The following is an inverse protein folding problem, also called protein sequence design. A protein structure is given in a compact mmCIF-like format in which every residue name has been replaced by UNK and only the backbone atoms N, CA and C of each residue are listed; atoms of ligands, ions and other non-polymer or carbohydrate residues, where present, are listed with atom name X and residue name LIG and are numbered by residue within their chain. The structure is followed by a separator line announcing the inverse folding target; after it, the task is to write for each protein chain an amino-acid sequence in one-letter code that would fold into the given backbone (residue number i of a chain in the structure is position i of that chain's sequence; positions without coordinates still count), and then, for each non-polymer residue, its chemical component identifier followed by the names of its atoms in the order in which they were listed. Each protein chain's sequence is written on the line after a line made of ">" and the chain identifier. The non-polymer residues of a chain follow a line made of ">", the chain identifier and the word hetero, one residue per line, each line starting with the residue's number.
data_IF_455369085254
#
_entry.id   IF_455369085254
#
_cell.length_a   1.000
_cell.length_b   1.000
_cell.length_c   1.000
_cell.angle_alpha   90.00
_cell.angle_beta   90.00
_cell.angle_gamma   90.00
#
_symmetry.space_group_name_H-M   'P 1'
#
loop_
_entity.id
_entity.type
_entity.pdbx_description
1 polymer ?
#
# COMPACT_ATOMS: atom_id res chain seq x y z
N UNK A 1 -29.79 22.64 82.31
CA UNK A 1 -30.51 22.63 80.88
C UNK A 1 -29.09 22.52 80.01
N UNK A 2 -28.98 22.36 78.42
CA UNK A 2 -28.09 22.27 77.73
C UNK A 2 -27.12 21.32 77.12
N UNK A 3 -27.97 19.63 77.15
CA UNK A 3 -27.27 19.01 76.43
C UNK A 3 -27.86 18.85 75.01
N UNK A 4 -27.64 18.94 73.93
CA UNK A 4 -28.49 18.06 72.77
C UNK A 4 -27.82 18.72 71.34
N UNK A 5 -27.25 19.69 70.67
CA UNK A 5 -27.02 20.29 70.00
C UNK A 5 -25.78 19.76 68.89
N UNK A 6 -24.71 19.10 69.79
CA UNK A 6 -23.20 18.89 69.08
C UNK A 6 -23.45 17.42 68.72
N UNK A 7 -24.17 16.41 68.60
CA UNK A 7 -24.14 15.09 68.52
C UNK A 7 -24.57 14.38 66.80
N UNK A 8 -25.74 15.98 65.99
CA UNK A 8 -25.97 14.99 65.03
C UNK A 8 -25.56 16.02 63.94
N UNK A 9 -24.59 16.28 63.86
CA UNK A 9 -23.33 16.38 62.93
C UNK A 9 -22.27 15.30 62.41
N UNK A 10 -22.59 14.29 62.69
CA UNK A 10 -21.67 13.42 62.30
C UNK A 10 -21.80 11.86 61.62
N UNK A 11 -23.31 11.70 60.88
CA UNK A 11 -23.62 10.94 60.06
C UNK A 11 -23.87 11.08 58.86
N UNK A 12 -23.46 12.52 58.29
CA UNK A 12 -24.10 13.28 57.00
C UNK A 12 -22.65 13.01 56.20
N UNK A 13 -21.29 12.52 56.74
CA UNK A 13 -20.00 12.63 55.88
C UNK A 13 -19.40 11.56 55.65
N UNK A 14 -20.43 10.61 55.97
CA UNK A 14 -19.47 9.22 55.97
C UNK A 14 -20.72 8.30 54.82
N UNK A 15 -21.61 8.81 54.05
CA UNK A 15 -22.41 8.23 53.14
C UNK A 15 -21.69 9.05 51.29
N UNK A 16 -21.22 9.88 51.45
CA UNK A 16 -20.85 10.55 49.86
C UNK A 16 -19.39 9.86 49.17
N UNK A 17 -18.60 8.87 50.41
CA UNK A 17 -17.51 8.31 49.95
C UNK A 17 -17.47 7.01 48.61
N UNK A 18 -18.46 6.89 48.28
CA UNK A 18 -18.74 5.20 47.86
C UNK A 18 -19.01 5.62 46.40
N UNK A 19 -19.18 6.65 45.28
CA UNK A 19 -19.10 6.65 44.37
C UNK A 19 -18.65 7.74 43.20
N UNK A 20 -17.43 7.37 43.37
CA UNK A 20 -15.76 8.23 42.57
C UNK A 20 -15.13 6.72 42.25
N UNK A 21 -15.34 5.62 42.14
CA UNK A 21 -15.09 5.18 40.96
C UNK A 21 -15.56 5.30 39.22
N UNK A 22 -15.60 6.29 38.95
CA UNK A 22 -15.57 6.96 36.92
C UNK A 22 -14.17 6.15 37.08
N UNK A 23 -14.28 5.03 36.79
CA UNK A 23 -13.12 4.34 35.88
C UNK A 23 -13.78 4.72 34.61
N UNK A 24 -13.12 5.89 34.42
CA UNK A 24 -13.05 6.58 32.91
C UNK A 24 -11.96 4.97 32.55
N UNK A 25 -12.49 4.21 31.69
CA UNK A 25 -11.46 3.17 30.66
C UNK A 25 -11.40 4.67 29.39
N UNK A 26 -9.66 4.58 29.09
CA UNK A 26 -9.47 5.19 28.47
C UNK A 26 -10.05 4.60 27.21
N UNK A 27 -11.09 5.37 26.66
CA UNK A 27 -11.52 4.99 25.59
C UNK A 27 -10.22 4.63 24.53
N UNK A 28 -9.67 3.56 24.38
CA UNK A 28 -8.67 3.35 23.76
C UNK A 28 -8.85 2.94 22.12
N UNK A 29 -9.90 3.57 21.47
CA UNK A 29 -10.32 3.76 20.61
C UNK A 29 -8.63 3.90 19.67
N UNK A 30 -7.99 2.74 19.44
CA UNK A 30 -6.49 3.09 19.00
C UNK A 30 -6.88 2.33 17.71
N UNK A 31 -7.41 3.22 16.98
CA UNK A 31 -8.47 3.11 15.60
C UNK A 31 -7.12 3.09 14.69
N UNK A 32 -6.17 1.87 14.80
CA UNK A 32 -5.25 2.01 13.56
C UNK A 32 -5.61 2.19 12.27
N UNK A 33 -5.02 3.38 11.74
CA UNK A 33 -5.07 4.33 10.53
C UNK A 33 -5.27 3.45 10.08
N UNK A 34 -6.52 3.43 9.11
CA UNK A 34 -6.13 2.04 7.24
C UNK A 34 -5.72 3.60 6.68
N UNK A 35 -4.72 3.19 5.53
CA UNK A 35 -4.45 3.91 4.95
C UNK A 35 -4.13 3.05 3.43
N UNK A 36 -3.85 4.04 2.67
CA UNK A 36 -4.37 3.58 1.07
C UNK A 36 -2.98 4.63 -0.02
N UNK A 37 -2.78 4.01 -1.11
CA UNK A 37 -1.74 4.79 -1.70
C UNK A 37 -2.72 5.40 -3.15
N UNK A 38 -2.46 6.36 -3.74
CA UNK A 38 -3.37 7.06 -4.92
C UNK A 38 -2.18 6.58 -6.12
N UNK A 39 -2.57 6.54 -7.60
CA UNK A 39 -1.78 6.87 -8.54
C UNK A 39 -2.19 8.59 -8.97
N UNK A 40 -1.14 8.87 -9.52
CA UNK A 40 -1.41 9.97 -9.88
C UNK A 40 -1.43 9.72 -11.36
N UNK A 41 -2.39 10.62 -12.61
CA UNK A 41 -2.74 10.27 -13.51
C UNK A 41 -1.64 10.57 -14.47
N UNK A 42 -1.06 9.83 -15.47
CA UNK A 42 -0.02 10.15 -16.42
C UNK A 42 -0.75 11.10 -17.39
N UNK A 43 0.09 11.41 -18.45
CA UNK A 43 -0.06 12.09 -19.50
C UNK A 43 -0.17 11.30 -20.70
N UNK A 44 -1.30 11.23 -21.00
CA UNK A 44 -2.00 10.78 -22.43
C UNK A 44 -1.18 10.21 -23.20
N UNK A 45 -0.91 8.98 -23.36
CA UNK A 45 0.09 8.70 -24.73
C UNK A 45 -0.52 8.90 -25.90
N UNK A 46 0.16 9.04 -27.11
CA UNK A 46 -0.91 9.68 -28.74
C UNK A 46 -1.30 8.87 -29.29
N UNK A 47 -0.30 7.52 -29.06
CA UNK A 47 -1.09 6.57 -30.16
C UNK A 47 -1.50 5.36 -29.17
N UNK A 48 -3.05 5.14 -29.14
CA UNK A 48 -3.50 4.15 -28.68
C UNK A 48 -3.47 2.63 -29.54
N UNK A 49 -3.01 1.77 -28.08
CA UNK A 49 -3.15 0.33 -28.95
C UNK A 49 -4.23 -0.50 -28.76
N UNK A 50 -4.81 -1.10 -30.11
CA UNK A 50 -5.84 -1.61 -30.47
C UNK A 50 -5.92 -2.93 -29.25
N UNK A 51 -4.65 -3.75 -28.27
CA UNK A 51 -4.81 -4.39 -27.39
C UNK A 51 -5.93 -4.02 -26.38
N UNK A 52 -6.03 -5.40 -25.74
CA UNK A 52 -6.61 -5.08 -24.24
C UNK A 52 -5.51 -5.77 -23.73
N UNK A 53 -5.67 -4.77 -22.15
CA UNK A 53 -4.39 -5.37 -21.41
C UNK A 53 -5.04 -5.95 -19.87
N UNK A 54 -4.63 -7.15 -19.58
CA UNK A 54 -4.75 -7.58 -18.29
C UNK A 54 -4.06 -7.78 -17.90
N UNK A 55 -4.15 -7.10 -16.03
CA UNK A 55 -3.28 -7.03 -14.99
C UNK A 55 -3.68 -8.17 -14.14
N UNK A 56 -2.57 -8.86 -13.95
CA UNK A 56 -2.56 -9.58 -12.57
C UNK A 56 -2.36 -9.40 -11.32
N UNK A 57 -2.88 -9.85 -10.70
CA UNK A 57 -2.65 -9.77 -9.05
C UNK A 57 -0.95 -10.03 -8.59
N UNK A 58 -0.40 -9.41 -8.73
CA UNK A 58 1.06 -9.24 -8.13
C UNK A 58 1.15 -10.67 -7.15
N UNK A 59 2.30 -11.58 -7.23
CA UNK A 59 2.79 -12.53 -6.62
C UNK A 59 3.40 -11.49 -5.41
N UNK A 60 3.52 -12.00 -4.22
CA UNK A 60 4.31 -11.39 -3.16
C UNK A 60 4.79 -12.33 -1.79
N UNK A 61 5.91 -12.70 -1.32
CA UNK A 61 6.02 -13.47 -0.25
C UNK A 61 5.61 -12.89 1.06
N UNK A 62 5.27 -13.82 2.35
CA UNK A 62 5.30 -13.65 3.37
C UNK A 62 6.29 -12.60 4.04
N UNK A 63 6.18 -11.90 5.14
CA UNK A 63 5.10 -11.08 5.40
C UNK A 63 4.27 -10.08 4.36
N UNK A 64 4.79 -10.16 3.25
CA UNK A 64 4.63 -8.74 2.24
C UNK A 64 3.19 -8.57 1.61
N UNK A 65 2.40 -9.61 2.05
CA UNK A 65 0.94 -10.69 1.60
C UNK A 65 0.20 -9.85 2.68
N UNK A 66 0.25 -9.41 3.51
CA UNK A 66 -0.29 -9.09 4.73
C UNK A 66 -0.96 -7.55 4.65
N UNK A 67 -1.45 -7.18 5.72
CA UNK A 67 -2.11 -6.09 5.49
C UNK A 67 -1.22 -4.63 6.53
N UNK A 68 -0.20 -4.69 7.00
CA UNK A 68 0.77 -4.46 8.04
C UNK A 68 1.96 -4.07 7.09
N UNK A 69 2.44 -2.51 7.54
CA UNK A 69 3.87 -2.39 6.61
C UNK A 69 4.79 -3.34 7.22
N UNK A 70 5.86 -3.85 6.64
CA UNK A 70 6.85 -4.46 6.60
C UNK A 70 8.03 -3.68 7.43
N UNK A 71 8.83 -4.01 8.61
CA UNK A 71 10.02 -2.98 8.80
C UNK A 71 10.75 -4.34 8.41
N UNK A 72 11.84 -3.92 7.59
CA UNK A 72 13.15 -4.60 8.00
C UNK A 72 13.95 -3.76 8.23
N UNK A 73 14.80 -5.03 9.60
CA UNK A 73 16.07 -4.32 10.09
C UNK A 73 17.20 -4.90 9.52
N UNK A 74 18.57 -4.17 9.58
CA UNK A 74 19.19 -4.36 9.04
C UNK A 74 20.18 -5.61 9.44
N UNK A 75 19.67 -6.51 9.80
CA UNK A 75 19.98 -8.22 10.12
C UNK A 75 19.58 -8.69 9.12
N UNK A 76 18.38 -8.65 8.29
CA UNK A 76 17.65 -9.19 8.23
C UNK A 76 16.00 -9.73 8.64
N UNK A 77 15.76 -9.23 9.77
CA UNK A 77 14.91 -9.39 10.59
C UNK A 77 13.65 -8.53 10.18
N UNK A 78 12.57 -9.37 9.72
CA UNK A 78 11.37 -9.08 9.45
C UNK A 78 10.61 -8.58 10.34
N UNK A 79 10.22 -7.27 10.86
CA UNK A 79 8.98 -7.29 11.66
C UNK A 79 7.70 -6.29 11.08
N UNK A 80 6.29 -6.03 11.70
CA UNK A 80 5.66 -5.77 11.44
C UNK A 80 5.33 -3.77 12.43
N UNK A 81 5.18 -2.80 11.66
CA UNK A 81 4.68 -1.83 12.51
C UNK A 81 3.55 -1.74 12.65
N UNK A 82 3.20 -1.56 13.98
CA UNK A 82 2.14 -2.39 14.68
C UNK A 82 0.97 -0.77 14.56
N UNK A 83 1.54 0.35 14.22
CA UNK A 83 0.17 1.85 14.15
C UNK A 83 -0.01 1.90 12.70
N UNK A 84 1.13 1.38 11.61
CA UNK A 84 -0.10 1.72 10.06
C UNK A 84 -0.22 0.12 9.67
N UNK A 85 -1.90 0.47 8.69
CA UNK A 85 -2.02 -0.50 8.14
C UNK A 85 -2.64 0.28 7.08
N UNK A 86 -2.31 -0.82 6.00
CA UNK A 86 -3.16 -1.03 4.55
C UNK A 86 -4.59 -1.39 4.61
N UNK A 87 -5.14 -0.46 4.12
CA UNK A 87 -6.84 -1.15 3.46
C UNK A 87 -6.80 -2.49 2.80
N UNK A 88 -5.63 -2.72 1.99
CA UNK A 88 -5.96 -4.19 1.73
C UNK A 88 -4.54 -4.77 1.19
N UNK A 89 -4.13 -5.99 0.88
CA UNK A 89 -2.05 -6.54 1.25
C UNK A 89 -1.99 -5.50 -0.02
N UNK A 90 -0.51 -4.89 0.13
CA UNK A 90 0.87 -4.55 -0.71
C UNK A 90 0.23 -5.45 -1.94
N UNK A 91 -0.04 -6.31 -2.29
CA UNK A 91 0.02 -7.17 -3.89
C UNK A 91 -1.12 -6.64 -4.45
N UNK A 92 -2.37 -6.18 -4.11
CA UNK A 92 -3.87 -5.99 -4.43
C UNK A 92 -3.83 -4.10 -4.55
N UNK A 93 -3.08 -3.45 -3.45
CA UNK A 93 -2.85 -2.54 -3.64
C UNK A 93 -2.45 -1.56 -4.69
N UNK A 94 -1.23 -2.24 -5.16
CA UNK A 94 -0.41 -2.40 -6.18
C UNK A 94 -0.87 -2.58 -7.68
N UNK A 95 -1.36 -3.98 -7.59
CA UNK A 95 -2.58 -3.94 -8.55
C UNK A 95 -3.51 -2.94 -9.35
N UNK A 96 -4.29 -2.22 -7.86
CA UNK A 96 -5.22 -1.26 -8.02
C UNK A 96 -4.33 0.44 -8.56
N UNK A 97 -3.51 0.41 -7.81
CA UNK A 97 -2.24 1.55 -8.82
C UNK A 97 -2.20 1.21 -10.08
N UNK A 98 -1.58 0.31 -10.47
CA UNK A 98 -1.08 0.46 -11.74
C UNK A 98 -2.43 -0.23 -12.86
N UNK A 99 -3.52 -0.53 -12.18
CA UNK A 99 -4.68 -0.27 -13.38
C UNK A 99 -5.34 0.60 -13.38
N UNK A 100 -5.47 1.77 -12.21
CA UNK A 100 -5.69 2.96 -12.24
C UNK A 100 -4.81 4.28 -13.30
N UNK A 101 -3.61 3.77 -13.39
CA UNK A 101 -2.40 4.67 -13.86
C UNK A 101 -2.46 4.07 -15.63
N UNK A 102 -2.50 3.00 -15.54
CA UNK A 102 -2.44 2.31 -16.99
C UNK A 102 -3.74 2.93 -17.42
N UNK A 103 -4.83 2.64 -17.26
CA UNK A 103 -6.05 3.23 -17.58
C UNK A 103 -6.11 4.56 -17.87
N UNK A 104 -5.47 5.50 -16.82
CA UNK A 104 -5.27 6.85 -17.21
C UNK A 104 -4.90 6.99 -18.14
N UNK A 105 -3.82 6.64 -18.58
CA UNK A 105 -2.65 6.85 -19.92
C UNK A 105 -3.57 6.73 -21.09
N UNK A 106 -4.77 6.30 -21.15
CA UNK A 106 -5.20 5.50 -22.24
C UNK A 106 -4.71 4.67 -23.89
N UNK A 107 -3.46 4.36 -23.11
CA UNK A 107 -2.45 3.66 -24.00
C UNK A 107 -3.19 2.11 -24.62
N UNK A 108 -4.05 1.59 -24.00
CA UNK A 108 -4.70 0.80 -24.64
C UNK A 108 -6.19 0.60 -24.57
N UNK A 109 -6.79 0.10 -25.79
CA UNK A 109 -8.14 -0.12 -25.98
C UNK A 109 -9.23 -0.11 -24.66
N UNK A 110 -8.52 -1.11 -23.62
CA UNK A 110 -9.17 -1.57 -22.61
C UNK A 110 -8.04 -1.87 -21.43
N UNK A 111 -7.95 -1.79 -20.27
CA UNK A 111 -7.28 -2.34 -19.35
C UNK A 111 -8.17 -3.00 -18.25
N UNK A 112 -7.96 -4.15 -17.92
CA UNK A 112 -8.68 -4.71 -17.06
C UNK A 112 -8.17 -6.11 -15.84
N UNK A 113 -8.51 -6.47 -15.12
CA UNK A 113 -8.00 -7.04 -13.86
C UNK A 113 -7.77 -8.72 -14.30
N UNK A 114 -7.61 -9.64 -13.44
CA UNK A 114 -7.77 -11.15 -13.76
C UNK A 114 -9.40 -11.57 -13.31
N UNK A 115 -10.28 -11.03 -13.19
CA UNK A 115 -11.39 -11.47 -12.28
C UNK A 115 -12.47 -11.02 -13.57
N UNK A 116 -11.97 -9.96 -14.18
CA UNK A 116 -12.87 -9.30 -15.23
C UNK A 116 -13.24 -10.89 -16.20
N UNK A 117 -14.63 -11.00 -16.77
CA UNK A 117 -15.23 -12.13 -18.15
C UNK A 117 -14.34 -11.39 -19.27
N UNK A 118 -13.34 -10.62 -19.44
CA UNK A 118 -12.91 -9.76 -20.48
C UNK A 118 -11.81 -10.57 -21.48
N UNK A 119 -11.90 -10.77 -22.63
CA UNK A 119 -10.64 -11.50 -23.35
C UNK A 119 -9.37 -10.48 -23.11
N UNK A 120 -8.12 -10.64 -23.11
CA UNK A 120 -7.32 -9.70 -23.03
C UNK A 120 -6.21 -10.55 -24.22
N UNK A 121 -5.22 -9.18 -25.15
CA UNK A 121 -4.66 -9.61 -25.87
C UNK A 121 -3.15 -9.79 -24.94
N UNK A 122 -2.95 -9.22 -24.58
CA UNK A 122 -1.52 -9.10 -23.98
C UNK A 122 -2.04 -9.15 -21.83
N UNK A 123 -0.81 -9.19 -21.12
CA UNK A 123 -1.00 -9.09 -19.93
C UNK A 123 0.35 -8.72 -19.53
N UNK A 124 0.29 -8.21 -18.02
CA UNK A 124 1.12 -7.57 -17.33
C UNK A 124 0.98 -8.57 -15.73
N UNK A 125 1.87 -9.40 -15.56
CA UNK A 125 2.19 -10.15 -14.73
C UNK A 125 3.36 -9.65 -13.47
N UNK A 126 3.36 -9.80 -12.26
CA UNK A 126 4.22 -9.68 -11.61
C UNK A 126 4.99 -10.12 -10.52
N UNK A 127 6.12 -9.74 -9.91
CA UNK A 127 6.03 -10.13 -8.18
C UNK A 127 6.45 -8.72 -7.66
N UNK A 128 5.67 -8.30 -6.83
CA UNK A 128 6.01 -7.05 -5.77
C UNK A 128 7.41 -7.85 -4.45
N UNK A 129 8.33 -7.91 -4.86
CA UNK A 129 9.95 -7.95 -4.49
C UNK A 129 10.06 -7.39 -2.79
N UNK A 130 9.70 -6.15 -2.80
CA UNK A 130 9.78 -4.61 -1.93
C UNK A 130 8.86 -4.24 -1.77
N UNK A 131 7.79 -4.04 -0.59
CA UNK A 131 6.96 -3.34 -0.10
C UNK A 131 7.79 -2.77 1.37
N UNK A 132 8.54 -2.67 2.03
CA UNK A 132 9.07 -2.34 2.95
C UNK A 132 9.45 -0.96 3.59
N UNK A 133 9.56 -1.16 4.88
CA UNK A 133 10.61 0.29 5.45
C UNK A 133 11.59 -0.27 6.37
N UNK A 134 12.77 0.66 5.90
CA UNK A 134 13.95 0.37 6.64
C UNK A 134 14.19 1.48 7.47
N UNK A 135 14.54 1.33 9.07
CA UNK A 135 14.81 2.13 9.60
C UNK A 135 16.61 2.02 9.48
N UNK A 136 16.90 3.40 9.84
CA UNK A 136 18.42 3.93 9.71
C UNK A 136 18.76 4.18 11.27
N UNK A 137 19.33 2.68 11.88
CA UNK A 137 19.19 3.32 13.37
C UNK A 137 20.27 4.43 13.73
N UNK A 138 21.12 4.37 12.98
CA UNK A 138 22.14 5.43 13.34
C UNK A 138 21.46 6.93 13.23
N UNK A 139 20.55 7.10 12.50
CA UNK A 139 20.00 8.43 11.88
C UNK A 139 18.68 8.73 11.85
N UNK A 140 18.19 9.89 12.72
CA UNK A 140 17.04 9.96 12.85
C UNK A 140 15.68 9.70 11.48
N UNK A 141 16.16 8.97 10.43
CA UNK A 141 15.39 8.65 9.58
C UNK A 141 15.15 7.55 9.02
N UNK A 142 14.29 7.15 8.19
CA UNK A 142 14.74 5.66 7.16
C UNK A 142 14.43 5.67 5.79
N UNK A 143 13.94 5.03 5.53
CA UNK A 143 14.07 4.63 3.73
C UNK A 143 12.55 3.60 3.35
N UNK A 144 11.68 4.37 2.63
CA UNK A 144 10.24 2.96 2.01
C UNK A 144 11.14 2.60 0.76
N UNK A 145 11.19 1.44 0.53
CA UNK A 145 11.30 0.52 -0.83
C UNK A 145 10.29 0.00 -1.40
N UNK A 146 10.03 0.11 -2.44
CA UNK A 146 9.05 -0.36 -3.69
C UNK A 146 10.27 -0.67 -5.03
N UNK A 147 9.84 -2.59 -5.18
CA UNK A 147 10.50 -3.77 -6.06
C UNK A 147 9.56 -4.06 -6.74
N UNK A 148 9.07 -4.28 -8.18
CA UNK A 148 8.33 -4.43 -8.21
C UNK A 148 8.80 -5.21 -10.21
N UNK A 149 8.93 -6.21 -10.09
CA UNK A 149 9.40 -7.04 -10.82
C UNK A 149 8.00 -7.64 -12.40
N UNK A 150 7.97 -7.12 -12.99
CA UNK A 150 7.16 -6.90 -14.13
C UNK A 150 7.47 -8.24 -14.83
N UNK A 151 6.56 -9.15 -15.65
CA UNK A 151 6.68 -9.80 -17.21
C UNK A 151 5.33 -9.77 -17.89
N UNK A 152 5.65 -8.99 -19.58
CA UNK A 152 4.72 -9.18 -20.23
C UNK A 152 4.90 -10.06 -21.04
N UNK A 153 3.63 -10.27 -21.23
CA UNK A 153 3.14 -12.06 -21.56
C UNK A 153 2.23 -11.96 -22.95
N UNK A 154 2.52 -12.49 -23.48
CA UNK A 154 1.50 -12.62 -25.34
C UNK A 154 0.94 -13.40 -24.55
N UNK A 155 -1.04 -13.46 -24.36
CA UNK A 155 -2.06 -14.39 -23.91
C UNK A 155 -2.47 -15.65 -25.13
N UNK A 156 -1.76 -15.45 -26.13
CA UNK A 156 -2.43 -15.79 -27.62
C UNK A 156 -1.00 -17.10 -27.54
N UNK A 157 -0.11 -16.99 -27.16
CA UNK A 157 1.17 -17.69 -27.54
C UNK A 157 1.39 -17.75 -26.30
N UNK A 158 1.06 -17.58 -25.32
CA UNK A 158 1.23 -18.29 -23.32
C UNK A 158 2.77 -17.50 -23.75
N UNK A 159 3.53 -17.10 -23.87
CA UNK A 159 4.78 -16.56 -23.76
C UNK A 159 5.40 -15.66 -23.01
N UNK A 160 6.05 -15.82 -22.10
CA UNK A 160 6.96 -14.09 -21.65
C UNK A 160 7.62 -13.66 -22.61
N UNK A 161 7.57 -12.35 -23.10
CA UNK A 161 8.03 -11.50 -24.22
C UNK A 161 8.90 -10.85 -23.61
N UNK A 162 8.71 -10.03 -22.44
CA UNK A 162 9.82 -9.51 -21.62
C UNK A 162 9.51 -9.56 -20.07
N UNK A 163 10.40 -9.39 -19.68
CA UNK A 163 10.74 -8.88 -17.65
C UNK A 163 11.75 -7.74 -17.74
N UNK A 164 11.18 -7.22 -16.60
CA UNK A 164 12.03 -5.89 -15.85
C UNK A 164 11.76 -6.02 -14.71
N UNK A 165 12.40 -5.34 -13.89
CA UNK A 165 12.13 -5.16 -12.48
C UNK A 165 12.52 -3.35 -12.20
N UNK A 166 11.90 -3.12 -11.94
CA UNK A 166 11.47 -1.28 -11.30
C UNK A 166 11.44 -1.61 -9.95
N UNK A 167 12.65 -0.43 -9.33
CA UNK A 167 12.51 0.10 -7.96
C UNK A 167 12.87 1.88 -7.67
N UNK A 168 12.19 1.91 -6.29
CA UNK A 168 12.69 3.19 -5.64
C UNK A 168 12.81 3.18 -4.17
N UNK A 169 13.65 3.76 -4.07
CA UNK A 169 13.94 4.17 -3.14
C UNK A 169 14.25 5.54 -2.20
N UNK A 170 13.17 5.77 -1.41
CA UNK A 170 12.51 7.00 -0.97
C UNK A 170 13.15 7.28 0.52
N UNK A 171 14.20 8.15 1.10
CA UNK A 171 13.91 8.32 2.34
C UNK A 171 13.08 9.72 2.87
N UNK A 172 12.70 8.79 4.39
CA UNK A 172 11.65 9.26 5.32
C UNK A 172 11.99 9.68 6.34
N UNK A 173 11.25 10.39 7.25
CA UNK A 173 11.57 10.87 8.64
C UNK A 173 11.35 9.29 9.44
N UNK A 174 11.37 9.04 10.78
CA UNK A 174 10.57 7.47 10.91
C UNK A 174 9.16 8.05 11.92
N UNK A 175 8.82 9.39 11.66
CA UNK A 175 7.17 9.40 11.81
C UNK A 175 5.95 8.79 11.10
N UNK A 176 4.63 8.04 10.89
CA UNK A 176 4.67 7.29 10.45
C UNK A 176 3.35 8.15 9.36
N UNK A 177 3.70 9.47 9.18
CA UNK A 177 3.08 10.04 8.13
C UNK A 177 3.91 10.07 7.25
N UNK A 178 5.14 10.64 7.51
CA UNK A 178 6.23 10.56 6.69
C UNK A 178 6.43 9.23 5.76
N UNK A 179 6.39 7.92 6.67
CA UNK A 179 6.41 6.65 6.03
C UNK A 179 5.44 6.45 5.14
N UNK A 180 3.97 7.00 4.81
CA UNK A 180 3.22 6.58 4.11
C UNK A 180 3.24 7.39 2.85
N UNK A 181 3.67 8.86 3.06
CA UNK A 181 3.86 9.63 1.99
C UNK A 181 5.36 9.37 1.57
N UNK A 182 6.02 8.42 2.14
CA UNK A 182 7.32 8.33 1.21
C UNK A 182 6.62 6.99 0.28
N UNK A 183 6.22 6.02 0.68
CA UNK A 183 5.12 4.98 -0.22
C UNK A 183 4.88 5.31 -1.29
N UNK A 184 3.95 7.14 -0.95
CA UNK A 184 3.26 7.52 -2.12
C UNK A 184 4.58 7.81 -3.45
N UNK A 185 5.19 8.54 -2.76
CA UNK A 185 6.29 9.28 -3.32
C UNK A 185 7.11 7.67 -4.33
N UNK A 186 7.19 6.91 -3.17
CA UNK A 186 7.73 5.50 -4.53
C UNK A 186 6.87 4.93 -5.37
N UNK A 187 5.64 4.97 -5.02
CA UNK A 187 5.02 4.59 -6.19
C UNK A 187 4.91 5.73 -7.32
N UNK A 188 4.45 6.66 -6.78
CA UNK A 188 4.93 7.89 -8.25
C UNK A 188 6.40 7.66 -8.99
N UNK A 189 7.25 7.77 -8.41
CA UNK A 189 8.04 7.26 -9.18
C UNK A 189 8.25 6.38 -9.60
N UNK A 190 7.88 4.95 -9.93
CA UNK A 190 7.91 3.52 -10.28
C UNK A 190 6.83 3.19 -11.04
N UNK A 191 5.47 3.73 -10.83
CA UNK A 191 4.66 3.53 -11.91
C UNK A 191 4.30 4.29 -13.26
N UNK A 192 5.25 5.28 -13.44
CA UNK A 192 5.46 5.87 -14.60
C UNK A 192 6.68 5.02 -15.68
N UNK A 193 7.69 4.26 -15.01
CA UNK A 193 8.25 3.86 -15.70
C UNK A 193 8.02 2.04 -16.33
N UNK A 194 7.04 1.60 -15.34
CA UNK A 194 6.64 0.53 -15.62
C UNK A 194 5.05 1.01 -16.99
N UNK A 195 4.74 2.41 -17.29
CA UNK A 195 3.79 2.41 -18.12
C UNK A 195 4.65 2.88 -19.15
N UNK A 196 5.92 3.06 -19.20
CA UNK A 196 6.31 3.37 -20.70
C UNK A 196 7.48 2.26 -21.07
N UNK A 197 7.65 1.56 -20.46
CA UNK A 197 8.17 -0.17 -20.95
C UNK A 197 6.61 -0.72 -21.38
N UNK A 198 5.41 -1.05 -20.73
CA UNK A 198 4.70 -1.47 -21.58
C UNK A 198 4.06 -0.97 -22.40
N UNK A 199 4.10 0.36 -22.75
CA UNK A 199 3.63 0.63 -24.07
C UNK A 199 5.18 0.65 -24.99
N UNK A 200 6.01 0.83 -25.03
CA UNK A 200 6.98 0.04 -25.47
C UNK A 200 6.98 -1.43 -26.24
N UNK A 201 6.49 -2.23 -24.63
CA UNK A 201 6.30 -3.94 -25.14
C UNK A 201 5.33 -4.35 -26.36
N UNK A 202 4.04 -3.75 -25.58
CA UNK A 202 2.83 -3.07 -27.04
C UNK A 202 3.12 -3.26 -27.96
N UNK A 203 3.74 -1.70 -28.08
CA UNK A 203 4.31 -1.92 -30.09
C UNK A 203 5.02 -2.44 -30.13
N UNK A 204 5.94 -3.35 -29.87
CA UNK A 204 7.12 -4.60 -30.38
C UNK A 204 5.71 -6.07 -30.79
N UNK A 205 4.62 -5.98 -29.52
CA UNK A 205 4.08 -7.51 -29.50
C UNK A 205 2.67 -6.82 -31.04
N UNK A 206 2.23 -5.69 -31.09
CA UNK A 206 1.63 -5.18 -32.50
C UNK A 206 2.16 -5.73 -33.78
N UNK A 207 3.43 -5.43 -33.81
CA UNK A 207 4.39 -5.37 -35.15
C UNK A 207 4.13 -6.88 -35.72
N UNK A 208 3.93 -7.12 -36.78
CA UNK A 208 3.60 -8.12 -37.86
C UNK A 208 4.55 -8.83 -37.82
N UNK A 209 4.68 -10.00 -37.68
CA UNK A 209 6.35 -11.18 -37.22
C UNK A 209 6.55 -11.67 -38.71
N UNK A 210 7.13 -10.84 -39.61
CA UNK A 210 7.50 -11.08 -40.61
C UNK A 210 8.51 -12.25 -40.48
#
# INVERSE_FOLDING_TARGET
>A
MSQSLSRLWLPVIAVCGLLSACVSLPDRNDRLAVHTLHAASPDTVATQSAQTLRIDLPNAAPPLDGTRVVRRQPQGELGLLSEIRWNQPPPALWQALLQQHLSDSCAWQAVVVSNASVRSDVRLAGVLREFDYRADDAAQGGSVHIAFQAQWIDEHRQRVLATQVFSHTEAVARDHLAIIEGFQRAADAVLPQVLDWAVEQSARTDAPHH
#
